data_IF_797371580120
#
_entry.id   IF_797371580120
#
_cell.length_a   1.000
_cell.length_b   1.000
_cell.length_c   1.000
_cell.angle_alpha   90.00
_cell.angle_beta   90.00
_cell.angle_gamma   90.00
#
_symmetry.space_group_name_H-M   'P 1'
#
loop_
_entity.id
_entity.type
_entity.pdbx_description
1 polymer ?
#
# COMPACT_ATOMS: atom_id res chain seq x y z
N UNK A 1 -11.00 -22.40 24.65
CA UNK A 1 -10.04 -21.73 24.65
C UNK A 1 -10.23 -20.71 23.35
N UNK A 2 -10.68 -19.29 22.97
CA UNK A 2 -10.58 -18.57 22.03
C UNK A 2 -9.16 -18.25 21.96
N UNK A 3 -9.55 -18.64 20.44
CA UNK A 3 -8.44 -18.33 19.13
C UNK A 3 -8.89 -16.92 18.68
N UNK A 4 -8.00 -15.79 19.00
CA UNK A 4 -7.95 -14.88 18.64
C UNK A 4 -7.92 -14.51 17.24
N UNK A 5 -9.07 -14.65 16.65
CA UNK A 5 -8.25 -14.16 15.02
C UNK A 5 -7.68 -12.62 14.43
N UNK A 6 -6.69 -13.33 14.43
CA UNK A 6 -5.01 -12.24 14.26
C UNK A 6 -5.93 -11.53 12.68
N UNK A 7 -6.33 -10.44 12.67
CA UNK A 7 -6.53 -9.25 11.73
C UNK A 7 -7.33 -10.07 10.89
N UNK A 8 -8.50 -10.08 10.63
CA UNK A 8 -9.00 -10.33 9.11
C UNK A 8 -8.98 -8.98 8.58
N UNK A 9 -7.73 -8.43 8.29
CA UNK A 9 -8.09 -7.02 7.45
C UNK A 9 -8.88 -7.01 6.54
N UNK A 10 -9.77 -6.31 6.25
CA UNK A 10 -11.31 -6.01 5.47
C UNK A 10 -10.41 -5.94 4.13
N UNK A 11 -10.16 -7.43 3.62
CA UNK A 11 -9.39 -7.01 2.12
C UNK A 11 -10.11 -6.21 1.12
N UNK A 12 -10.58 -5.58 1.16
CA UNK A 12 -11.15 -4.48 0.32
C UNK A 12 -11.18 -5.04 -1.16
N UNK A 13 -12.24 -4.90 -1.88
CA UNK A 13 -12.14 -5.45 -3.37
C UNK A 13 -11.43 -4.86 -4.06
N UNK A 14 -10.64 -5.38 -4.67
CA UNK A 14 -9.55 -4.56 -5.77
C UNK A 14 -10.01 -4.05 -6.77
N UNK A 15 -11.65 -3.64 -7.15
CA UNK A 15 -12.07 -2.70 -7.74
C UNK A 15 -13.27 -1.94 -6.82
N UNK A 16 -12.78 -1.40 -5.46
CA UNK A 16 -13.65 -1.15 -4.79
C UNK A 16 -13.65 1.02 -4.81
N UNK A 17 -14.84 1.24 -4.74
CA UNK A 17 -14.34 2.66 -4.67
C UNK A 17 -13.55 2.70 -3.01
N UNK A 18 -14.04 1.97 -2.21
CA UNK A 18 -13.61 2.17 -0.95
C UNK A 18 -12.24 2.20 -0.91
N UNK A 19 -11.74 1.37 -1.85
CA UNK A 19 -10.09 0.99 -1.69
C UNK A 19 -9.78 2.10 -2.58
N UNK A 20 -10.15 2.98 -3.47
CA UNK A 20 -9.76 4.08 -3.82
C UNK A 20 -9.70 5.35 -2.87
N UNK A 21 -11.31 5.10 -1.93
CA UNK A 21 -10.72 6.87 -0.70
C UNK A 21 -9.76 5.96 0.46
N UNK A 22 -9.66 4.38 0.48
CA UNK A 22 -8.51 4.54 1.68
C UNK A 22 -6.96 4.90 0.99
N UNK A 23 -6.82 4.21 -0.13
CA UNK A 23 -5.63 5.10 -0.88
C UNK A 23 -5.45 6.46 -0.62
N UNK A 24 -6.49 7.64 -0.80
CA UNK A 24 -6.21 8.77 -0.65
C UNK A 24 -5.91 9.26 0.87
N UNK A 25 -6.76 8.52 1.75
CA UNK A 25 -6.69 8.49 3.43
C UNK A 25 -5.40 8.62 3.88
N UNK A 26 -4.44 7.42 3.26
CA UNK A 26 -3.02 6.71 3.25
C UNK A 26 -2.27 7.90 2.94
N UNK A 27 -2.37 7.98 1.28
CA UNK A 27 -1.40 9.68 1.09
C UNK A 27 -1.60 10.54 1.89
N UNK A 28 -3.11 11.34 2.30
CA UNK A 28 -2.90 12.44 2.80
C UNK A 28 -2.16 12.56 4.38
N UNK A 29 -2.53 11.06 4.78
CA UNK A 29 -1.67 10.95 6.31
C UNK A 29 -0.16 10.50 6.20
N UNK A 30 0.23 9.95 4.78
CA UNK A 30 1.97 10.16 4.67
C UNK A 30 2.37 11.58 4.45
N UNK A 31 1.67 12.17 3.64
CA UNK A 31 1.95 13.51 3.27
C UNK A 31 1.56 14.48 4.60
N UNK A 32 0.94 14.30 5.26
CA UNK A 32 0.98 15.19 7.26
C UNK A 32 2.32 14.65 7.63
N UNK A 33 2.70 13.30 7.80
CA UNK A 33 3.54 12.76 7.76
C UNK A 33 5.00 13.13 7.70
N UNK A 34 5.04 13.31 6.38
CA UNK A 34 6.33 14.04 5.47
C UNK A 34 5.94 15.52 5.80
N UNK A 35 5.04 16.08 5.92
CA UNK A 35 5.26 17.48 6.30
C UNK A 35 6.01 17.55 7.61
N UNK A 36 5.74 17.08 8.51
CA UNK A 36 6.24 16.70 10.25
C UNK A 36 7.98 16.34 10.61
N UNK A 37 8.21 15.27 9.37
CA UNK A 37 9.32 14.79 8.88
C UNK A 37 10.19 16.15 8.65
N UNK A 38 10.22 16.77 7.70
CA UNK A 38 10.31 17.99 6.75
C UNK A 38 10.52 19.30 8.10
N UNK A 39 9.76 19.45 8.66
CA UNK A 39 9.54 20.43 9.91
C UNK A 39 10.85 20.22 10.79
N UNK A 40 11.09 18.87 11.18
CA UNK A 40 12.26 18.37 11.83
C UNK A 40 13.33 18.40 11.60
N UNK A 41 13.80 18.94 10.22
CA UNK A 41 15.05 19.17 9.91
C UNK A 41 15.26 17.70 8.45
N UNK A 42 14.20 16.71 8.64
CA UNK A 42 14.70 14.99 7.28
C UNK A 42 13.95 15.61 6.25
N UNK A 43 14.97 15.51 5.40
CA UNK A 43 15.29 15.11 3.50
C UNK A 43 14.60 14.07 3.21
N UNK A 44 13.21 13.56 4.12
CA UNK A 44 12.93 12.40 3.29
C UNK A 44 11.98 12.08 2.33
N UNK A 45 11.72 12.95 1.42
CA UNK A 45 10.94 13.51 0.50
C UNK A 45 9.80 12.27 0.18
N UNK A 46 10.35 11.39 -0.68
CA UNK A 46 9.48 10.03 -0.81
C UNK A 46 8.88 8.82 -0.25
N UNK A 47 10.44 8.93 1.06
CA UNK A 47 10.70 7.51 1.49
C UNK A 47 9.22 7.31 2.55
N UNK A 48 8.64 7.88 3.26
CA UNK A 48 7.50 8.18 3.85
C UNK A 48 6.06 7.73 3.29
N UNK A 49 6.20 7.77 1.70
CA UNK A 49 5.21 7.22 1.51
C UNK A 49 5.56 5.73 1.32
N UNK A 50 6.54 4.97 1.00
CA UNK A 50 6.94 3.58 0.52
C UNK A 50 6.38 2.17 1.31
N UNK A 51 6.60 2.57 2.36
CA UNK A 51 5.94 1.31 3.14
C UNK A 51 4.07 1.71 3.53
N UNK A 52 3.59 2.87 3.20
CA UNK A 52 2.20 2.95 3.31
C UNK A 52 1.80 2.73 1.73
N UNK A 53 2.05 2.69 0.83
CA UNK A 53 2.58 2.04 -0.69
C UNK A 53 2.25 0.69 -0.53
N UNK A 54 3.10 0.01 -0.36
CA UNK A 54 3.35 -1.33 0.27
C UNK A 54 1.55 -2.03 1.09
N UNK A 55 1.86 -1.01 2.24
CA UNK A 55 0.72 -1.95 2.79
C UNK A 55 -1.01 -1.82 2.00
N UNK A 56 -1.04 -0.45 1.64
CA UNK A 56 -2.33 0.20 0.52
C UNK A 56 -2.25 -1.48 -0.54
N UNK A 57 -1.15 -1.84 -0.82
CA UNK A 57 -0.97 -2.52 -1.96
C UNK A 57 -1.64 -4.11 -1.52
N UNK A 58 -0.83 -4.20 -0.39
CA UNK A 58 -1.51 -5.58 0.44
C UNK A 58 -3.21 -5.65 0.75
N UNK A 59 -3.65 -4.53 1.25
CA UNK A 59 -4.66 -4.17 1.82
C UNK A 59 -6.49 -4.35 0.65
N UNK A 60 -5.82 -3.27 -0.28
CA UNK A 60 -6.92 -2.82 -1.13
C UNK A 60 -6.04 -3.43 -2.65
N UNK A 61 -5.04 -3.52 -3.09
CA UNK A 61 -4.53 -3.99 -3.97
C UNK A 61 -3.90 -3.32 -4.75
N UNK A 62 -3.26 -4.01 -6.34
CA UNK A 62 -2.11 -3.30 -6.66
C UNK A 62 -2.84 -2.10 -7.71
N UNK A 63 -4.39 -1.91 -7.90
CA UNK A 63 -4.77 -1.02 -9.23
C UNK A 63 -4.96 0.40 -7.72
N UNK A 64 -5.06 0.37 -6.54
CA UNK A 64 -5.35 1.31 -5.40
C UNK A 64 -4.46 2.05 -5.40
N UNK A 65 -3.14 0.99 -5.29
CA UNK A 65 -1.68 1.30 -4.97
C UNK A 65 -1.24 2.28 -6.18
N UNK A 66 -1.51 1.69 -7.42
CA UNK A 66 -0.86 2.39 -8.79
C UNK A 66 -1.19 3.71 -8.42
N UNK A 67 -2.71 4.06 -8.22
CA UNK A 67 -3.54 5.25 -8.28
C UNK A 67 -2.97 5.92 -7.23
N UNK A 68 -2.91 5.56 -5.89
CA UNK A 68 -1.81 6.06 -4.77
C UNK A 68 -0.53 6.88 -5.18
N UNK A 69 0.26 6.20 -6.09
CA UNK A 69 1.19 5.98 -6.48
C UNK A 69 1.48 7.67 -7.24
N UNK A 70 0.58 7.49 -8.31
CA UNK A 70 0.41 8.07 -9.15
C UNK A 70 -0.05 9.51 -9.32
N UNK A 71 -0.82 10.06 -7.80
CA UNK A 71 -1.13 11.22 -7.18
C UNK A 71 -0.44 11.54 -6.58
N UNK A 72 0.86 10.37 -5.80
CA UNK A 72 1.94 10.93 -4.95
C UNK A 72 3.18 11.64 -5.76
N UNK A 73 3.23 11.81 -6.65
CA UNK A 73 3.91 12.35 -7.97
C UNK A 73 4.06 14.01 -8.16
N UNK A 74 2.92 14.06 -8.46
CA UNK A 74 2.25 15.57 -8.82
C UNK A 74 2.50 16.24 -7.06
N UNK A 75 1.72 15.75 -5.92
CA UNK A 75 1.75 15.97 -5.01
C UNK A 75 2.83 16.72 -3.82
N UNK A 76 3.98 15.46 -4.19
CA UNK A 76 5.19 15.80 -3.90
C UNK A 76 5.55 16.50 -4.69
N UNK A 77 5.70 16.79 -6.18
CA UNK A 77 6.49 17.85 -6.68
C UNK A 77 5.68 19.43 -6.61
N UNK A 78 4.71 19.86 -6.22
CA UNK A 78 3.81 20.40 -6.20
C UNK A 78 3.63 21.23 -4.43
N UNK A 79 4.08 19.88 -3.59
CA UNK A 79 4.30 20.46 -2.18
C UNK A 79 5.75 20.71 -1.53
N UNK A 80 6.25 19.97 -1.69
CA UNK A 80 7.68 19.59 -1.15
C UNK A 80 8.97 19.87 -2.31
N UNK A 81 9.07 19.93 -3.30
CA UNK A 81 9.87 20.67 -4.30
C UNK A 81 9.76 22.03 -4.25
N UNK A 82 10.87 22.90 -3.95
CA UNK A 82 10.87 24.41 -4.13
C UNK A 82 11.28 24.63 -5.51
N UNK A 83 10.39 25.43 -6.07
CA UNK A 83 9.50 26.61 -5.40
C UNK A 83 8.11 25.84 -5.47
N UNK A 84 7.58 25.77 -3.93
CA UNK A 84 6.58 25.25 -3.54
C UNK A 84 5.15 25.74 -3.79
N UNK A 85 4.34 25.35 -4.41
CA UNK A 85 2.83 25.36 -4.70
C UNK A 85 2.83 25.90 -6.16
N UNK A 86 4.13 25.39 -7.28
CA UNK A 86 4.43 26.03 -8.39
C UNK A 86 4.82 24.64 -9.20
N UNK A 87 4.38 24.35 -10.22
CA UNK A 87 5.03 23.19 -11.29
C UNK A 87 6.40 24.40 -12.28
N UNK A 88 7.72 23.69 -11.52
CA UNK A 88 8.45 24.22 -12.56
C UNK A 88 9.77 23.16 -13.10
N UNK A 89 10.44 23.39 -13.85
CA UNK A 89 11.37 22.42 -14.19
C UNK A 89 12.17 21.71 -12.99
N UNK A 90 12.23 20.41 -13.29
CA UNK A 90 12.81 19.86 -11.81
C UNK A 90 14.19 19.77 -12.42
N UNK A 91 15.18 19.86 -11.02
CA UNK A 91 16.79 19.99 -11.43
C UNK A 91 16.47 18.77 -11.55
N UNK A 92 18.14 18.30 -12.07
CA UNK A 92 18.68 16.45 -12.25
C UNK A 92 18.34 15.82 -10.66
N UNK A 93 18.69 16.46 -9.97
CA UNK A 93 18.80 15.26 -8.35
C UNK A 93 17.29 15.13 -8.00
N UNK A 94 16.16 16.01 -8.49
CA UNK A 94 14.78 15.47 -8.52
C UNK A 94 13.98 14.72 -8.76
N UNK A 95 14.80 14.59 -10.17
CA UNK A 95 14.27 13.36 -11.41
C UNK A 95 14.66 12.76 -10.93
N UNK A 96 16.47 11.85 -10.24
CA UNK A 96 16.61 11.06 -9.70
C UNK A 96 15.35 10.04 -8.27
N UNK A 97 15.37 11.46 -7.81
CA UNK A 97 14.26 10.99 -6.84
C UNK A 97 13.16 10.53 -7.10
N UNK A 98 12.64 11.09 -7.96
CA UNK A 98 11.42 10.73 -8.94
C UNK A 98 11.29 8.99 -9.66
N UNK A 99 12.47 9.52 -9.97
CA UNK A 99 12.66 7.99 -10.81
C UNK A 99 12.70 6.25 -9.85
N UNK A 100 13.70 6.78 -8.59
CA UNK A 100 13.94 6.04 -7.48
C UNK A 100 12.78 5.46 -6.86
N UNK A 101 11.67 6.48 -6.28
CA UNK A 101 10.19 6.19 -6.05
C UNK A 101 9.78 5.36 -7.00
N UNK A 102 9.38 5.87 -8.43
CA UNK A 102 8.63 4.55 -9.15
C UNK A 102 9.50 3.49 -9.16
N UNK A 103 10.55 3.23 -9.34
CA UNK A 103 11.19 1.92 -9.40
C UNK A 103 10.63 1.28 -8.10
N UNK A 104 10.91 1.72 -6.59
CA UNK A 104 10.78 1.05 -5.50
C UNK A 104 9.10 0.93 -5.20
N UNK A 105 7.87 1.64 -6.04
CA UNK A 105 6.62 1.59 -5.66
C UNK A 105 6.19 0.79 -6.79
N UNK A 106 7.26 0.15 -8.04
CA UNK A 106 6.26 -0.68 -9.29
C UNK A 106 7.39 -2.21 -8.19
N UNK A 107 8.25 -2.15 -7.41
CA UNK A 107 8.83 -3.13 -6.86
C UNK A 107 7.73 -3.67 -5.61
N UNK A 108 7.85 -2.83 -4.84
CA UNK A 108 6.20 -2.85 -3.60
C UNK A 108 4.83 -3.38 -3.99
N UNK A 109 4.76 -2.44 -5.18
CA UNK A 109 3.28 -2.82 -5.37
C UNK A 109 2.84 -4.01 -6.12
N UNK A 110 4.15 -4.73 -6.97
CA UNK A 110 4.37 -6.35 -7.68
C UNK A 110 4.95 -7.46 -6.35
N UNK A 111 5.44 -7.23 -5.05
CA UNK A 111 5.82 -7.61 -4.63
C UNK A 111 4.46 -7.30 -3.78
N UNK A 112 3.10 -6.49 -2.91
CA UNK A 112 2.43 -6.55 -2.10
C UNK A 112 1.24 -7.94 -3.23
N UNK A 113 1.21 -7.43 -4.84
CA UNK A 113 0.94 -8.66 -5.34
C UNK A 113 1.05 -10.19 -5.49
N UNK A 114 1.85 -10.17 -5.58
CA UNK A 114 2.82 -11.51 -5.15
C UNK A 114 2.16 -12.37 -3.84
N UNK A 115 2.54 -11.42 -3.01
CA UNK A 115 1.95 -11.59 -1.63
C UNK A 115 0.55 -12.08 -1.57
N UNK A 116 -0.31 -11.12 -2.04
CA UNK A 116 -1.54 -11.41 -2.22
C UNK A 116 -1.90 -12.63 -3.05
N UNK A 117 -1.41 -12.84 -3.99
CA UNK A 117 -1.26 -14.29 -4.94
C UNK A 117 -0.98 -15.72 -3.93
N UNK A 118 -0.08 -15.56 -3.43
CA UNK A 118 0.44 -16.61 -2.22
C UNK A 118 -0.35 -16.66 -1.24
N UNK A 119 -0.93 -15.73 -0.32
CA UNK A 119 -2.14 -15.71 -0.01
C UNK A 119 -3.34 -16.67 -0.31
N UNK A 120 -4.03 -16.49 -1.83
CA UNK A 120 -5.06 -17.07 -2.00
C UNK A 120 -4.61 -18.31 -2.80
N UNK A 121 -3.15 -18.88 -3.16
CA UNK A 121 -2.61 -20.25 -3.28
C UNK A 121 -3.18 -20.87 -2.09
N UNK A 122 -2.43 -20.54 -0.44
CA UNK A 122 -2.34 -20.99 0.43
C UNK A 122 -4.09 -21.04 1.00
N UNK A 123 -4.52 -20.27 0.63
CA UNK A 123 -5.91 -20.51 1.21
C UNK A 123 -7.17 -21.47 0.24
N UNK A 124 -6.37 -21.50 -0.83
CA UNK A 124 -6.96 -22.79 -1.87
C UNK A 124 -6.76 -23.96 -1.41
N UNK A 125 -5.46 -23.66 -1.35
CA UNK A 125 -4.35 -25.59 -0.97
C UNK A 125 -4.76 -25.72 0.65
N UNK A 126 -5.42 -25.13 1.42
CA UNK A 126 -5.12 -25.47 2.89
C UNK A 126 -6.32 -25.00 3.89
N UNK A 127 -7.74 -25.43 3.91
CA UNK A 127 -7.90 -26.07 5.38
C UNK A 127 -9.14 -26.41 4.76
N UNK A 128 -9.02 -27.87 4.68
CA UNK A 128 -10.70 -28.63 4.62
C UNK A 128 -9.88 -29.37 6.58
N UNK A 129 -11.24 -29.15 7.37
CA UNK A 129 -10.54 -29.75 8.92
C UNK A 129 -10.64 -31.26 8.17
N UNK A 130 -10.14 -32.43 8.14
CA UNK A 130 -10.00 -33.22 8.57
C UNK A 130 -10.34 -34.08 9.85
N UNK A 131 -11.77 -34.03 9.59
CA UNK A 131 -12.47 -34.10 10.90
C UNK A 131 -14.41 -34.03 10.53
N UNK A 132 -14.73 -34.37 9.58
CA UNK A 132 -16.22 -34.60 9.76
C UNK A 132 -16.49 -35.71 8.73
N UNK A 133 -15.65 -37.14 9.13
CA UNK A 133 -15.86 -37.99 8.81
C UNK A 133 -15.93 -38.70 9.90
N UNK A 134 -16.88 -39.28 10.79
CA UNK A 134 -16.44 -40.73 12.16
C UNK A 134 -17.78 -40.56 12.03
N UNK A 135 -18.66 -41.94 11.55
CA UNK A 135 -19.39 -42.15 11.43
C UNK A 135 -20.05 -42.20 12.86
N UNK A 136 -21.59 -41.66 13.02
CA UNK A 136 -22.71 -41.52 14.25
C UNK A 136 -23.82 -42.79 13.90
N UNK A 137 -23.15 -44.08 13.76
CA UNK A 137 -23.80 -45.50 13.51
C UNK A 137 -24.62 -45.23 14.63
N UNK A 138 -26.57 -45.08 14.30
CA UNK A 138 -27.23 -45.57 15.23
C UNK A 138 -26.81 -46.98 15.41
N UNK A 139 -27.41 -47.30 17.07
CA UNK A 139 -27.33 -48.35 18.13
C UNK A 139 -28.95 -47.90 18.11
#
# INVERSE_FOLDING_TARGET
MKRAGLFGVPRVRPWSWQAFLLGCVVVAVSAVLQGICVALGAKLYFAVFLPALFVLGLIAGAPAAVFAALFTVPLVWWAFIPPFFEFNALSSANTDSINLFCLLAVLLIGLADLCRETIRIIRRGGLNPPGESAATNPQ
#
